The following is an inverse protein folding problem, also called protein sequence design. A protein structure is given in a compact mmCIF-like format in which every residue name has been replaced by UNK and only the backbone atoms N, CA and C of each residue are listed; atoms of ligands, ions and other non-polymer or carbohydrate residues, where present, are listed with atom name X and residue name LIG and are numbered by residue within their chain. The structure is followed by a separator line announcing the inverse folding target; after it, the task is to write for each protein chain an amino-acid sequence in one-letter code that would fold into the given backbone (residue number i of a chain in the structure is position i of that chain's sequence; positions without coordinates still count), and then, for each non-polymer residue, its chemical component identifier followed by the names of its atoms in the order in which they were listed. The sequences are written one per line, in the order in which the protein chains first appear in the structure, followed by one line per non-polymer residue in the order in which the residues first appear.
data_IF_638769205093
#
_entry.id   IF_638769205093
#
_cell.length_a   1.000
_cell.length_b   1.000
_cell.length_c   1.000
_cell.angle_alpha   90.00
_cell.angle_beta   90.00
_cell.angle_gamma   90.00
#
_symmetry.space_group_name_H-M   'P 1'
#
loop_
_entity.id
_entity.type
_entity.pdbx_description
1 polymer ?
#
# COMPACT_ATOMS: atom_id res chain seq x y z
N UNK A 1 27.16 -0.96 -11.04
CA UNK A 1 26.28 -1.31 -12.23
C UNK A 1 25.05 -0.35 -11.78
N UNK A 2 24.24 0.25 -12.62
CA UNK A 2 23.16 0.43 -11.85
C UNK A 2 21.76 -0.05 -12.88
N UNK A 3 21.28 -0.27 -11.99
CA UNK A 3 19.66 -0.59 -12.09
C UNK A 3 19.39 -0.28 -13.66
N UNK A 4 18.72 -1.41 -14.28
CA UNK A 4 18.24 -1.36 -15.45
C UNK A 4 16.99 -1.03 -15.19
N UNK A 5 16.60 0.39 -15.34
CA UNK A 5 14.90 0.48 -15.61
C UNK A 5 14.42 -0.11 -16.67
N UNK A 6 13.08 -0.86 -16.81
CA UNK A 6 12.63 -1.60 -17.37
C UNK A 6 11.62 -0.03 -18.12
N UNK A 7 11.48 -0.11 -19.29
CA UNK A 7 10.54 0.27 -20.36
C UNK A 7 8.85 0.52 -19.32
N UNK A 8 8.77 1.40 -19.62
CA UNK A 8 7.24 1.99 -18.86
C UNK A 8 5.59 1.05 -19.36
N UNK A 9 5.98 0.57 -20.22
CA UNK A 9 4.93 -0.32 -21.44
C UNK A 9 5.36 -1.34 -20.23
N UNK A 10 6.35 -1.94 -19.53
CA UNK A 10 6.80 -3.14 -19.04
C UNK A 10 6.07 -3.31 -17.66
N UNK A 11 6.55 -1.74 -17.32
CA UNK A 11 5.98 -1.42 -15.94
C UNK A 11 4.49 -1.28 -15.63
N UNK A 12 3.87 -1.14 -16.77
CA UNK A 12 2.34 -0.75 -16.60
C UNK A 12 1.33 -2.67 -17.15
N UNK A 13 2.53 -3.63 -17.42
CA UNK A 13 2.30 -4.72 -17.38
C UNK A 13 1.94 -5.08 -16.05
N UNK A 14 0.70 -6.47 -15.66
CA UNK A 14 0.68 -6.77 -14.57
C UNK A 14 1.98 -7.60 -13.63
N UNK A 15 1.90 -7.20 -12.27
CA UNK A 15 3.02 -8.15 -11.59
C UNK A 15 2.29 -10.08 -11.84
N UNK A 16 3.24 -10.79 -11.46
CA UNK A 16 2.90 -11.91 -10.98
C UNK A 16 1.71 -11.90 -9.92
N UNK A 17 1.27 -13.25 -9.61
CA UNK A 17 0.39 -13.42 -8.52
C UNK A 17 1.11 -13.30 -7.21
N UNK A 18 1.07 -12.01 -6.33
CA UNK A 18 1.86 -11.59 -5.29
C UNK A 18 0.94 -12.55 -4.32
N UNK A 19 2.21 -13.19 -3.18
CA UNK A 19 1.73 -14.26 -2.40
C UNK A 19 2.12 -13.29 -1.14
N UNK A 20 1.51 -14.17 -0.11
CA UNK A 20 1.21 -13.93 1.46
C UNK A 20 1.64 -15.19 2.09
N UNK A 21 3.09 -15.02 3.04
CA UNK A 21 3.79 -16.16 3.63
C UNK A 21 5.44 -15.86 3.93
N UNK A 22 6.16 -16.52 4.64
CA UNK A 22 7.22 -16.73 4.97
C UNK A 22 8.25 -17.09 4.24
N UNK A 23 8.11 -17.65 2.80
CA UNK A 23 8.54 -17.86 1.65
C UNK A 23 9.57 -16.98 1.09
N UNK A 24 10.89 -16.98 0.67
CA UNK A 24 11.33 -15.75 -0.54
C UNK A 24 12.44 -17.21 -1.44
N UNK A 25 12.66 -16.68 -2.78
CA UNK A 25 13.02 -17.08 -3.60
C UNK A 25 12.50 -16.81 -5.12
N UNK A 26 12.94 -16.96 -6.23
CA UNK A 26 13.06 -16.49 -7.29
C UNK A 26 12.02 -17.12 -8.01
N UNK A 27 10.54 -18.12 -7.71
CA UNK A 27 9.63 -18.49 -7.91
C UNK A 27 8.39 -18.00 -7.04
N UNK A 28 8.94 -17.51 -5.96
CA UNK A 28 8.19 -16.53 -4.95
C UNK A 28 8.02 -15.21 -5.34
N UNK A 29 6.66 -14.74 -5.81
CA UNK A 29 6.50 -13.23 -5.69
C UNK A 29 5.70 -12.72 -4.44
N UNK A 30 6.26 -11.47 -4.02
CA UNK A 30 5.72 -10.97 -2.70
C UNK A 30 6.40 -12.25 -1.65
N UNK A 31 5.75 -12.91 -0.37
CA UNK A 31 6.26 -13.87 0.16
C UNK A 31 6.71 -13.06 1.33
N UNK A 32 8.05 -13.43 2.07
CA UNK A 32 9.00 -12.87 2.44
C UNK A 32 8.96 -11.53 2.43
N UNK A 33 8.88 -11.16 1.16
CA UNK A 33 9.21 -9.49 0.37
C UNK A 33 7.92 -9.30 -0.32
N UNK A 34 7.09 -9.11 0.81
CA UNK A 34 5.70 -8.75 0.79
C UNK A 34 5.87 -7.54 2.05
N UNK A 35 5.14 -6.12 1.76
CA UNK A 35 4.69 -5.32 2.72
C UNK A 35 4.58 -5.60 4.26
N UNK A 36 3.30 -6.98 3.95
CA UNK A 36 3.18 -7.21 5.51
C UNK A 36 4.47 -8.12 6.34
N UNK A 37 5.23 -8.52 5.52
CA UNK A 37 6.72 -9.12 6.16
C UNK A 37 6.96 -7.74 7.03
N UNK A 38 7.40 -6.56 6.89
CA UNK A 38 7.85 -5.74 6.92
C UNK A 38 8.42 -5.42 9.16
N UNK A 39 7.02 -5.16 9.64
CA UNK A 39 6.75 -4.96 10.94
C UNK A 39 7.10 -6.80 11.53
N UNK A 40 6.57 -7.98 11.07
CA UNK A 40 6.95 -8.72 11.59
C UNK A 40 8.82 -8.76 11.72
N UNK A 41 9.38 -8.84 10.76
CA UNK A 41 10.13 -8.66 10.79
C UNK A 41 11.24 -8.02 11.53
N UNK A 42 11.08 -6.70 11.58
CA UNK A 42 11.35 -5.60 12.08
C UNK A 42 11.48 -5.86 13.50
N UNK A 43 10.00 -6.90 13.67
CA UNK A 43 9.85 -7.04 15.40
C UNK A 43 10.96 -8.08 15.92
N UNK A 44 11.54 -9.45 15.44
CA UNK A 44 12.65 -9.77 15.12
C UNK A 44 13.78 -8.94 15.58
N UNK A 45 14.18 -8.02 14.54
CA UNK A 45 15.55 -7.61 14.88
C UNK A 45 15.71 -6.68 16.14
N UNK A 46 14.06 -5.90 16.97
CA UNK A 46 14.66 -5.77 18.35
C UNK A 46 13.88 -7.33 19.34
N UNK A 47 14.65 -8.72 18.77
CA UNK A 47 14.63 -9.49 19.67
C UNK A 47 13.41 -9.87 20.13
N UNK A 48 11.99 -9.54 19.51
CA UNK A 48 10.76 -9.59 20.23
C UNK A 48 9.78 -9.93 18.79
N UNK A 49 10.53 -11.28 18.68
CA UNK A 49 9.71 -11.67 17.29
C UNK A 49 7.78 -11.78 17.20
N UNK A 50 7.31 -11.21 16.71
CA UNK A 50 5.68 -11.19 16.17
C UNK A 50 5.47 -11.75 15.49
N UNK A 51 4.81 -13.01 15.58
CA UNK A 51 3.87 -13.98 14.16
C UNK A 51 2.91 -13.25 14.05
N UNK A 52 2.28 -13.53 12.98
CA UNK A 52 0.56 -13.32 12.26
C UNK A 52 0.35 -14.27 11.68
N UNK A 53 -0.87 -14.30 11.15
CA UNK A 53 -1.69 -15.98 10.31
C UNK A 53 -1.23 -15.88 9.39
N UNK A 54 -0.20 -14.76 8.59
CA UNK A 54 0.40 -15.34 7.39
C UNK A 54 1.81 -15.17 7.25
N UNK A 55 2.57 -14.70 8.74
CA UNK A 55 3.63 -15.20 8.88
C UNK A 55 4.29 -15.29 10.17
N UNK A 56 3.96 -16.85 10.15
CA UNK A 56 4.67 -17.62 11.09
C UNK A 56 6.08 -17.39 12.29
N UNK A 57 7.06 -16.82 11.21
CA UNK A 57 8.30 -16.84 11.90
C UNK A 57 9.23 -15.44 11.07
N UNK A 58 8.85 -14.36 12.42
CA UNK A 58 9.19 -13.24 11.86
C UNK A 58 11.17 -13.39 11.75
N UNK A 59 11.69 -14.38 12.47
CA UNK A 59 13.12 -14.63 12.15
C UNK A 59 12.95 -14.60 10.90
N UNK A 60 12.37 -15.73 10.43
CA UNK A 60 12.81 -16.12 9.06
C UNK A 60 12.67 -15.10 7.68
N UNK A 61 12.03 -14.10 8.02
CA UNK A 61 11.26 -13.34 7.61
C UNK A 61 12.51 -12.03 7.73
N UNK A 62 13.31 -11.72 9.03
CA UNK A 62 14.49 -10.75 8.96
C UNK A 62 15.44 -11.37 8.17
N UNK A 63 15.70 -12.63 8.31
CA UNK A 63 16.66 -13.46 7.43
C UNK A 63 16.62 -13.01 6.12
N UNK A 64 15.46 -13.40 5.90
CA UNK A 64 15.38 -13.17 4.13
C UNK A 64 15.16 -11.92 3.50
N UNK A 65 14.81 -10.87 4.54
CA UNK A 65 15.19 -9.19 4.33
C UNK A 65 16.49 -8.74 4.36
N UNK A 66 17.54 -10.23 5.35
CA UNK A 66 19.04 -9.38 5.61
C UNK A 66 18.85 -8.16 6.22
N UNK A 67 17.69 -8.49 7.57
CA UNK A 67 18.05 -7.05 8.62
C UNK A 67 18.54 -7.06 9.36
N UNK A 68 19.34 -6.42 10.12
CA UNK A 68 20.36 -6.86 11.12
C UNK A 68 19.40 -7.14 12.48
N UNK A 69 20.04 -7.22 13.80
CA UNK A 69 19.76 -7.00 14.69
C UNK A 69 19.96 -5.35 15.35
N UNK A 70 18.77 -4.59 16.24
CA UNK A 70 19.16 -3.35 16.45
C UNK A 70 18.39 -3.31 17.58
N UNK A 71 19.00 -2.36 18.73
CA UNK A 71 18.24 -2.19 19.31
C UNK A 71 16.91 -0.74 19.41
N UNK A 72 17.02 -0.04 18.42
CA UNK A 72 16.79 1.08 18.01
C UNK A 72 16.01 0.63 16.53
N UNK A 73 14.81 0.95 16.11
CA UNK A 73 14.63 0.48 14.81
C UNK A 73 13.45 1.58 14.05
N UNK A 74 13.72 2.58 13.03
CA UNK A 74 12.98 3.41 12.49
C UNK A 74 12.45 3.10 11.03
N UNK A 75 11.11 2.72 11.12
CA UNK A 75 10.52 2.32 10.00
C UNK A 75 9.56 3.61 9.42
N UNK A 76 10.36 3.74 8.07
CA UNK A 76 9.62 5.40 7.61
C UNK A 76 8.78 4.86 6.15
N UNK A 77 7.55 5.04 6.21
CA UNK A 77 6.71 4.76 5.26
C UNK A 77 6.24 6.39 4.37
N UNK A 78 7.18 6.25 3.28
CA UNK A 78 6.81 7.55 1.97
C UNK A 78 5.69 6.86 1.15
N UNK A 79 4.47 7.69 1.02
CA UNK A 79 2.91 7.28 0.81
C UNK A 79 3.40 7.60 -0.77
N UNK A 80 3.07 6.30 -1.49
CA UNK A 80 3.07 6.70 -3.34
C UNK A 80 4.84 6.62 -3.88
N UNK A 81 5.40 6.43 -2.86
CA UNK A 81 6.53 6.49 -3.59
C UNK A 81 7.02 4.73 -4.32
N UNK A 82 6.69 4.57 -5.18
CA UNK A 82 7.19 3.44 -5.71
C UNK A 82 8.17 3.33 -6.79
N UNK A 83 8.52 1.94 -6.14
CA UNK A 83 10.32 1.76 -6.16
C UNK A 83 10.66 2.27 -7.22
N UNK A 84 9.87 1.83 -8.71
CA UNK A 84 10.20 2.31 -9.87
C UNK A 84 10.36 3.84 -10.11
N UNK A 85 9.18 4.43 -9.70
CA UNK A 85 9.28 5.62 -9.80
C UNK A 85 10.60 6.71 -9.13
N UNK A 86 10.97 5.82 -7.88
CA UNK A 86 12.21 6.35 -7.80
C UNK A 86 13.49 6.24 -8.31
N UNK A 87 13.80 4.89 -8.55
CA UNK A 87 14.83 4.22 -10.05
C UNK A 87 15.24 5.49 -11.02
N UNK A 88 13.74 6.06 -11.39
CA UNK A 88 13.60 7.02 -12.48
C UNK A 88 14.16 8.25 -12.50
N UNK A 89 13.97 8.52 -10.99
CA UNK A 89 14.52 10.00 -11.22
C UNK A 89 15.53 10.01 -9.74
N UNK A 90 16.13 8.53 -9.83
CA UNK A 90 17.14 8.73 -8.68
C UNK A 90 18.18 9.53 -8.70
N UNK A 91 18.34 10.78 -9.90
CA UNK A 91 19.48 11.46 -10.25
C UNK A 91 18.66 13.00 -8.89
N UNK A 92 17.88 12.60 -8.71
CA UNK A 92 17.60 14.14 -8.17
C UNK A 92 17.44 13.61 -6.47
N UNK A 93 18.04 12.58 -6.02
CA UNK A 93 18.18 11.61 -4.42
C UNK A 93 18.71 11.38 -4.24
N UNK A 94 20.24 12.47 -4.00
CA UNK A 94 21.51 11.95 -3.47
C UNK A 94 21.68 10.85 -2.08
N UNK A 95 20.31 10.73 -1.28
CA UNK A 95 21.01 10.03 0.04
C UNK A 95 20.42 8.40 -0.35
N UNK A 96 18.69 8.46 -0.40
CA UNK A 96 17.88 7.28 -1.42
C UNK A 96 18.93 6.67 -2.75
N UNK A 97 19.65 7.72 -3.55
CA UNK A 97 20.45 6.94 -4.46
C UNK A 97 22.01 6.30 -3.71
N UNK A 98 22.53 6.47 -2.69
CA UNK A 98 23.28 6.51 -1.92
C UNK A 98 22.98 4.63 -1.19
N UNK A 99 21.74 5.20 -1.03
CA UNK A 99 21.32 3.61 -0.82
C UNK A 99 21.21 2.86 -1.39
N UNK A 100 20.29 2.78 -2.86
CA UNK A 100 20.19 2.26 -4.20
C UNK A 100 21.52 1.31 -4.49
N UNK A 101 22.77 2.31 -4.18
CA UNK A 101 23.65 1.75 -4.52
C UNK A 101 24.34 0.40 -4.17
N UNK A 102 23.67 0.35 -2.94
CA UNK A 102 24.38 -1.45 -2.11
C UNK A 102 23.16 -2.22 -2.61
N UNK A 103 23.56 -3.49 -2.84
CA UNK A 103 23.01 -4.61 -3.50
C UNK A 103 21.48 -4.78 -2.86
N UNK A 104 21.38 -5.12 -1.77
CA UNK A 104 20.17 -5.28 -0.78
C UNK A 104 18.95 -4.55 -1.09
N UNK A 105 19.51 -3.34 -1.36
CA UNK A 105 18.55 -2.57 -1.60
C UNK A 105 17.93 -2.54 -2.79
N UNK A 106 18.74 -3.03 -3.52
CA UNK A 106 18.27 -3.02 -5.14
C UNK A 106 16.99 -3.89 -5.41
N UNK A 107 16.33 -4.78 -4.18
CA UNK A 107 15.57 -6.09 -4.40
C UNK A 107 14.37 -5.04 -4.06
N UNK A 108 13.37 -4.72 -4.58
CA UNK A 108 11.98 -4.10 -4.09
C UNK A 108 10.87 -5.21 -3.14
N UNK A 109 9.78 -4.95 -2.38
CA UNK A 109 9.18 -5.52 -2.15
C UNK A 109 7.81 -5.31 -2.75
N UNK A 110 6.60 -6.22 -2.49
CA UNK A 110 5.42 -6.18 -2.92
C UNK A 110 4.62 -5.21 -2.18
N UNK A 111 3.86 -4.65 -2.59
CA UNK A 111 2.69 -4.46 -1.82
C UNK A 111 1.43 -5.19 -2.02
N UNK A 112 0.18 -4.95 -1.07
CA UNK A 112 -1.49 -5.78 -1.36
C UNK A 112 -1.64 -5.11 -2.56
N UNK A 113 -3.39 -6.30 -2.75
CA UNK A 113 -3.65 -5.73 -4.00
C UNK A 113 -5.41 -5.81 -3.24
N UNK A 114 -5.85 -4.41 -3.62
CA UNK A 114 -5.83 -3.55 -4.55
C UNK A 114 -4.13 -2.61 -3.99
N UNK A 115 -3.57 -2.10 -4.80
CA UNK A 115 -2.33 -1.11 -4.47
C UNK A 115 -2.96 0.20 -3.82
N UNK A 116 -3.50 0.06 -3.11
CA UNK A 116 -4.12 1.17 -2.54
C UNK A 116 -3.97 1.66 -0.70
N UNK A 117 -3.91 2.78 -0.20
CA UNK A 117 -3.40 3.02 0.67
C UNK A 117 -4.26 2.12 1.77
N UNK A 118 -5.63 1.76 1.81
CA UNK A 118 -6.19 1.16 2.69
C UNK A 118 -5.44 -0.35 2.86
N UNK A 119 -5.58 -0.98 1.77
CA UNK A 119 -5.33 -2.32 1.65
C UNK A 119 -3.79 -2.43 2.56
N UNK A 120 -2.82 -1.62 1.75
CA UNK A 120 -1.76 -1.31 2.35
C UNK A 120 -1.28 -0.98 3.67
N UNK A 121 -1.48 -0.46 4.06
CA UNK A 121 -1.51 0.08 5.80
C UNK A 121 -2.37 -0.95 6.49
N UNK A 122 -3.07 -1.66 6.41
CA UNK A 122 -4.03 -2.81 6.68
C UNK A 122 -2.96 -3.91 6.42
N UNK A 123 -2.15 -4.25 5.85
CA UNK A 123 -1.44 -5.33 5.92
C UNK A 123 -0.37 -5.13 6.47
N UNK A 124 0.25 -3.82 6.77
CA UNK A 124 1.64 -3.32 7.12
C UNK A 124 1.42 -3.23 8.57
N UNK A 125 0.51 -2.66 8.94
CA UNK A 125 -0.02 -2.77 10.53
C UNK A 125 -0.55 -4.13 11.34
N UNK A 126 -0.80 -4.71 10.44
CA UNK A 126 -1.19 -5.90 11.17
C UNK A 126 -0.10 -7.35 10.67
N UNK A 127 0.59 -7.51 9.70
CA UNK A 127 1.25 -8.05 9.28
C UNK A 127 0.55 -9.33 8.53
N UNK A 128 -0.08 -8.82 8.11
CA UNK A 128 -1.54 -10.28 7.20
C UNK A 128 -1.81 -9.82 6.31
N UNK A 129 -3.14 -9.76 5.26
CA UNK A 129 -3.32 -9.64 3.98
C UNK A 129 -5.18 -9.22 4.36
N UNK A 130 -5.49 -8.41 2.78
CA UNK A 130 -6.53 -7.67 2.95
C UNK A 130 -7.89 -8.62 3.30
N UNK A 131 -7.54 -10.42 2.64
CA UNK A 131 -8.79 -10.60 2.61
C UNK A 131 -9.19 -11.51 4.65
N UNK A 132 -7.75 -11.63 5.64
CA UNK A 132 -8.22 -11.19 6.85
C UNK A 132 -8.23 -9.51 7.76
N UNK A 133 -7.98 -8.52 6.85
CA UNK A 133 -8.13 -7.12 7.72
C UNK A 133 -9.67 -6.60 7.25
N UNK A 134 -10.17 -6.90 5.63
CA UNK A 134 -11.28 -6.77 5.67
C UNK A 134 -11.08 -5.43 4.97
N UNK A 135 -9.80 -4.79 4.84
CA UNK A 135 -9.49 -3.36 3.96
C UNK A 135 -9.47 -3.60 2.85
N UNK A 136 -10.19 -3.97 2.10
CA UNK A 136 -10.50 -4.83 0.33
C UNK A 136 -9.92 -3.85 -0.77
N UNK A 137 -10.31 -2.06 -0.37
CA UNK A 137 -10.63 -1.43 -1.52
C UNK A 137 -10.78 0.17 -0.62
N UNK A 138 -10.31 1.00 -1.75
CA UNK A 138 -10.72 2.84 -1.24
C UNK A 138 -12.00 2.71 -0.78
N UNK A 139 -13.23 2.21 -2.06
CA UNK A 139 -14.55 2.03 -1.34
C UNK A 139 -14.72 0.76 -1.24
N UNK A 140 -15.76 -0.16 -0.55
CA UNK A 140 -15.92 -1.31 -0.47
C UNK A 140 -17.13 -1.50 -0.31
N UNK A 141 -18.62 -2.49 -0.61
CA UNK A 141 -19.21 -2.53 0.41
C UNK A 141 -19.19 -2.74 1.70
N UNK A 142 -20.69 -2.18 2.51
CA UNK A 142 -20.46 -2.26 3.94
C UNK A 142 -21.59 -3.66 3.62
N UNK A 143 -21.26 -4.51 4.57
CA UNK A 143 -22.64 -5.87 4.52
C UNK A 143 -23.70 -5.16 4.98
N UNK A 144 -23.04 -4.01 5.87
CA UNK A 144 -24.70 -3.84 7.00
C UNK A 144 -25.81 -3.19 6.05
N UNK A 145 -25.44 -2.29 5.50
CA UNK A 145 -25.89 -1.29 5.29
C UNK A 145 -26.55 -1.21 3.50
N UNK A 146 -25.56 -2.38 3.02
CA UNK A 146 -25.54 -3.04 1.44
C UNK A 146 -25.65 -1.39 0.61
N UNK A 147 -24.86 -0.61 1.04
CA UNK A 147 -24.33 0.59 0.59
C UNK A 147 -22.46 0.43 0.42
N UNK A 148 -21.87 1.48 -0.30
CA UNK A 148 -20.53 1.56 -0.38
C UNK A 148 -20.02 2.64 0.61
N UNK A 149 -19.40 1.65 1.88
CA UNK A 149 -18.71 3.07 2.43
C UNK A 149 -16.79 3.36 2.00
N UNK A 150 -16.55 4.05 1.89
CA UNK A 150 -15.29 4.82 1.86
C UNK A 150 -13.84 4.68 3.43
N UNK A 151 -13.17 4.22 2.89
CA UNK A 151 -12.70 3.38 3.72
C UNK A 151 -11.07 4.05 4.46
N UNK A 152 -10.62 5.25 3.73
CA UNK A 152 -9.62 6.23 4.66
C UNK A 152 -10.46 6.98 5.49
N UNK A 153 -12.02 7.45 5.58
CA UNK A 153 -12.51 8.30 6.46
C UNK A 153 -13.28 7.25 7.41
N UNK A 154 -13.86 5.89 6.75
CA UNK A 154 -14.85 4.89 7.04
C UNK A 154 -16.26 5.74 7.50
N UNK A 155 -16.66 6.23 6.08
CA UNK A 155 -17.73 7.00 5.92
C UNK A 155 -18.51 6.11 5.17
N UNK A 156 -19.99 5.69 6.14
CA UNK A 156 -20.56 4.61 5.25
C UNK A 156 -19.68 3.33 5.80
N UNK A 157 -18.77 2.87 6.35
CA UNK A 157 -18.18 1.71 6.77
C UNK A 157 -18.65 1.44 7.98
N UNK A 158 -18.26 0.09 8.47
CA UNK A 158 -18.13 -0.26 9.91
C UNK A 158 -17.81 0.32 10.95
N UNK A 159 -17.92 0.07 12.26
CA UNK A 159 -16.45 1.05 13.15
C UNK A 159 -14.76 0.25 12.72
N UNK A 160 -14.52 0.96 12.59
CA UNK A 160 -13.13 0.29 12.31
C UNK A 160 -12.11 -0.89 13.02
N UNK A 161 -12.28 -1.27 14.25
CA UNK A 161 -12.30 -2.19 14.83
C UNK A 161 -12.93 -3.48 15.02
N UNK A 162 -14.22 -2.72 14.26
CA UNK A 162 -15.23 -3.90 14.21
C UNK A 162 -14.92 -4.60 12.75
N UNK A 163 -14.08 -4.05 12.06
CA UNK A 163 -14.00 -3.99 10.51
C UNK A 163 -12.81 -4.99 10.37
N UNK A 164 -11.73 -4.44 11.74
CA UNK A 164 -10.35 -4.73 11.29
C UNK A 164 -10.52 -5.58 12.68
N UNK A 165 -10.05 -6.65 12.84
CA UNK A 165 -10.21 -7.42 13.85
C UNK A 165 -8.94 -7.96 14.47
N UNK A 166 -7.83 -8.04 13.36
CA UNK A 166 -6.47 -8.51 14.15
C UNK A 166 -5.57 -7.66 14.83
N UNK A 167 -4.87 -8.02 15.68
CA UNK A 167 -4.13 -7.36 16.53
C UNK A 167 -2.77 -6.39 15.22
N UNK A 168 -2.43 -5.68 15.82
CA UNK A 168 -1.80 -4.80 15.02
C UNK A 168 -0.28 -5.45 15.68
N UNK A 169 0.68 -5.16 14.53
CA UNK A 169 2.09 -5.18 15.38
C UNK A 169 2.36 -4.17 16.08
N UNK A 170 2.27 -3.52 16.18
CA UNK A 170 2.06 -2.25 16.98
C UNK A 170 1.49 -2.48 18.74
N UNK A 171 0.17 -2.89 18.42
CA UNK A 171 -0.38 -3.82 20.26
C UNK A 171 0.46 -4.55 20.55
N UNK A 172 0.57 -5.47 20.05
CA UNK A 172 1.43 -6.69 20.10
C UNK A 172 2.92 -6.40 21.10
N UNK A 173 4.00 -5.67 20.16
CA UNK A 173 5.01 -5.17 20.45
C UNK A 173 4.18 -4.15 22.19
N UNK A 174 3.79 -3.74 21.90
CA UNK A 174 3.14 -2.75 23.26
C UNK A 174 3.24 -3.83 24.32
N UNK A 175 2.07 -4.97 24.39
CA UNK A 175 1.69 -5.86 25.02
C UNK A 175 2.90 -6.66 25.75
N UNK A 176 3.91 -6.80 24.60
CA UNK A 176 5.81 -7.25 25.19
C UNK A 176 6.23 -6.69 25.78
N UNK A 177 5.99 -5.64 26.03
CA UNK A 177 6.91 -3.68 26.73
C UNK A 177 8.02 -3.48 25.80
N UNK A 178 7.76 -3.91 24.24
CA UNK A 178 8.80 -2.93 24.03
C UNK A 178 7.41 -1.63 23.18
N UNK A 179 8.60 -0.40 23.11
CA UNK A 179 8.25 0.93 23.28
C UNK A 179 8.14 0.81 21.51
N UNK A 180 6.96 1.47 21.24
CA UNK A 180 6.05 1.91 20.04
C UNK A 180 5.61 3.21 20.31
N UNK A 181 6.09 4.09 18.96
CA UNK A 181 5.63 5.66 18.91
C UNK A 181 5.65 5.98 17.38
N UNK A 182 4.47 6.50 17.10
CA UNK A 182 3.92 6.83 15.77
C UNK A 182 4.20 8.70 15.56
N UNK A 183 5.16 8.92 14.68
CA UNK A 183 5.38 10.11 14.18
C UNK A 183 4.44 11.10 12.82
N UNK A 184 3.72 11.63 13.11
CA UNK A 184 2.61 11.98 12.19
C UNK A 184 1.44 13.43 12.10
N UNK A 185 0.95 13.50 11.38
CA UNK A 185 -0.17 14.67 11.55
C UNK A 185 -0.89 14.53 12.35
N UNK A 186 -1.47 15.80 13.27
CA UNK A 186 -2.53 15.50 14.54
C UNK A 186 -3.84 15.19 13.79
N UNK A 187 -4.65 15.32 12.75
CA UNK A 187 -5.32 15.26 11.85
C UNK A 187 -5.14 13.12 11.83
N UNK A 188 -4.83 12.56 11.85
CA UNK A 188 -4.58 11.17 11.47
C UNK A 188 -4.27 10.61 13.10
N UNK A 189 -3.80 10.73 13.99
CA UNK A 189 -3.98 10.69 15.55
C UNK A 189 -5.38 9.43 15.94
N UNK A 190 -6.22 10.17 15.58
CA UNK A 190 -7.35 9.55 16.22
C UNK A 190 -8.25 8.88 14.81
N UNK A 191 -7.44 9.28 13.58
CA UNK A 191 -8.31 9.26 12.59
C UNK A 191 -8.93 7.30 12.26
N UNK A 192 -9.89 7.06 11.40
CA UNK A 192 -10.03 6.06 11.62
C UNK A 192 -10.01 4.87 10.81
N UNK A 193 -8.60 4.97 9.81
CA UNK A 193 -7.51 4.33 9.22
C UNK A 193 -6.37 3.90 10.09
N UNK A 194 -5.76 5.17 11.60
CA UNK A 194 -5.10 4.98 11.89
C UNK A 194 -5.39 3.72 13.18
N UNK A 195 -6.75 4.11 13.83
CA UNK A 195 -7.61 2.93 14.32
C UNK A 195 -7.68 1.62 13.79
N UNK A 196 -7.92 1.59 12.56
CA UNK A 196 -8.10 0.00 11.91
C UNK A 196 -6.65 -0.50 11.80
N UNK A 197 -5.27 -0.02 11.46
CA UNK A 197 -4.45 -0.31 11.21
C UNK A 197 -3.19 -0.48 11.81
N UNK A 198 -2.91 0.59 12.90
CA UNK A 198 -1.76 1.37 13.07
C UNK A 198 -1.88 1.48 14.85
N UNK A 199 -3.09 0.98 15.37
CA UNK A 199 -3.50 1.38 16.69
C UNK A 199 -2.65 0.62 17.81
N UNK A 200 -2.11 1.20 18.88
CA UNK A 200 -1.06 0.52 19.93
C UNK A 200 0.47 1.04 20.25
N UNK A 201 0.60 2.07 19.63
CA UNK A 201 1.63 2.85 19.42
C UNK A 201 1.13 4.32 20.35
N UNK A 202 1.86 4.50 21.31
CA UNK A 202 2.43 6.08 21.44
C UNK A 202 2.45 7.32 20.41
N UNK A 203 1.30 8.15 19.70
CA UNK A 203 1.08 9.18 18.57
C UNK A 203 1.80 10.52 19.50
N UNK A 204 2.84 10.53 18.72
CA UNK A 204 3.23 12.19 18.33
C UNK A 204 2.99 12.75 17.39
N UNK A 205 2.19 13.94 17.62
CA UNK A 205 1.79 14.76 16.59
C UNK A 205 2.35 16.05 16.57
N UNK A 206 2.79 16.29 15.14
CA UNK A 206 3.23 17.69 14.89
C UNK A 206 2.10 17.94 12.95
N UNK A 207 2.38 19.73 13.17
CA UNK A 207 1.79 20.35 11.95
C UNK A 207 3.03 20.32 10.75
N UNK A 208 4.06 20.79 11.27
CA UNK A 208 5.70 20.49 10.14
C UNK A 208 6.42 19.51 10.27
N UNK A 209 6.64 18.94 9.02
CA UNK A 209 7.08 17.96 8.63
C UNK A 209 8.70 17.33 9.31
N UNK A 210 9.31 18.95 9.64
CA UNK A 210 10.48 18.80 10.35
C UNK A 210 10.12 18.54 12.07
N UNK A 211 9.49 18.88 12.49
CA UNK A 211 9.01 18.59 13.72
C UNK A 211 8.74 16.96 13.95
N UNK A 212 7.96 16.07 13.12
CA UNK A 212 7.51 14.98 12.73
C UNK A 212 8.69 13.82 13.06
N UNK A 213 9.70 14.91 12.20
CA UNK A 213 11.48 14.45 12.23
C UNK A 213 11.63 14.22 13.65
N UNK A 214 11.78 15.69 13.71
CA UNK A 214 12.67 15.42 15.30
C UNK A 214 12.40 14.64 16.13
N UNK A 215 10.72 14.66 16.20
CA UNK A 215 10.30 13.90 16.96
C UNK A 215 10.63 12.45 17.04
N UNK A 216 10.48 12.04 16.14
CA UNK A 216 10.78 10.45 15.27
C UNK A 216 12.69 9.98 15.79
N UNK A 217 13.41 10.84 15.94
CA UNK A 217 14.81 10.90 15.93
C UNK A 217 14.93 11.02 17.35
N UNK A 218 13.80 11.90 18.31
CA UNK A 218 14.12 11.68 20.01
C UNK A 218 13.42 10.52 20.54
N UNK A 219 12.57 9.84 19.67
CA UNK A 219 12.10 8.74 20.22
C UNK A 219 12.98 7.68 20.23
N UNK A 220 13.76 7.54 18.68
CA UNK A 220 14.76 6.56 18.53
C UNK A 220 16.14 6.40 19.54
N UNK A 221 16.25 7.09 20.27
CA UNK A 221 17.43 7.42 21.25
C UNK A 221 16.91 6.33 22.40
N UNK A 222 15.57 6.25 22.75
CA UNK A 222 15.59 5.06 23.21
C UNK A 222 14.59 3.37 22.14
N UNK A 223 15.23 2.75 23.32
CA UNK A 223 15.27 1.07 22.65
C UNK A 223 13.14 1.19 22.15
N UNK A 224 13.28 0.19 20.84
CA UNK A 224 11.94 0.10 20.45
C UNK A 224 11.86 0.17 19.04
N UNK A 225 10.47 0.19 18.10
CA UNK A 225 10.03 0.26 17.18
C UNK A 225 9.15 2.05 16.84
N UNK A 226 9.72 3.09 16.52
CA UNK A 226 9.45 4.11 15.83
C UNK A 226 8.73 4.51 14.25
N UNK A 227 7.62 4.78 13.98
CA UNK A 227 7.20 4.47 12.73
C UNK A 227 6.97 6.23 12.48
N UNK A 228 7.41 6.69 11.21
CA UNK A 228 7.44 7.90 10.83
C UNK A 228 6.53 7.89 9.46
N UNK A 229 5.72 8.63 9.17
CA UNK A 229 4.68 8.27 7.98
C UNK A 229 4.97 9.77 7.07
N UNK A 230 5.18 10.10 6.11
CA UNK A 230 5.68 11.01 5.04
C UNK A 230 4.86 10.86 4.02
N UNK A 231 3.98 12.03 3.70
CA UNK A 231 2.84 11.83 2.04
C UNK A 231 2.90 12.90 1.47
N UNK A 232 4.00 13.55 1.13
CA UNK A 232 4.02 14.48 0.45
C UNK A 232 4.09 13.99 -1.47
N UNK A 233 4.67 12.98 -1.22
CA UNK A 233 4.74 12.45 -2.36
C UNK A 233 3.57 11.95 -3.70
N UNK A 234 2.96 11.14 -2.69
CA UNK A 234 1.40 10.69 -3.02
C UNK A 234 0.51 11.94 -2.95
N UNK A 235 0.55 12.73 -2.44
CA UNK A 235 -0.38 14.24 -2.40
C UNK A 235 -0.12 14.83 -3.40
N UNK A 236 1.15 15.02 -3.93
CA UNK A 236 1.66 16.19 -5.13
C UNK A 236 1.47 14.94 -6.42
N UNK A 237 1.74 13.63 -6.08
CA UNK A 237 1.60 12.70 -7.68
C UNK A 237 0.15 13.09 -7.76
N UNK A 238 -0.90 12.61 -6.81
CA UNK A 238 -2.48 12.71 -7.36
C UNK A 238 -3.07 14.14 -7.86
N UNK A 239 -2.57 15.05 -8.28
CA UNK A 239 -2.36 16.59 -7.83
C UNK A 239 -1.92 17.22 -9.37
N UNK A 240 -0.71 16.74 -9.37
CA UNK A 240 0.16 16.97 -10.71
C UNK A 240 0.97 16.51 -11.66
N UNK A 241 0.62 14.96 -11.18
CA UNK A 241 1.25 13.99 -11.82
C UNK A 241 2.70 13.19 -11.49
N UNK A 242 2.88 12.48 -11.14
CA UNK A 242 4.40 11.80 -10.84
C UNK A 242 5.61 12.41 -12.03
N UNK A 243 4.85 12.33 -13.36
CA UNK A 243 6.23 12.58 -14.55
C UNK A 243 6.51 14.44 -14.49
N UNK A 244 6.19 15.09 -13.58
CA UNK A 244 6.20 16.37 -13.38
C UNK A 244 7.04 16.60 -12.43
N UNK A 245 7.35 18.01 -12.72
CA UNK A 245 8.75 19.31 -11.91
C UNK A 245 8.16 18.91 -10.28
N UNK A 246 6.56 19.56 -10.11
CA UNK A 246 5.81 19.28 -8.75
C UNK A 246 6.13 18.09 -8.13
N UNK A 247 6.27 16.92 -8.63
CA UNK A 247 6.75 15.38 -8.01
C UNK A 247 8.36 15.64 -7.62
N UNK A 248 8.78 16.25 -8.79
CA UNK A 248 10.51 16.03 -8.61
C UNK A 248 10.84 17.03 -7.36
N UNK A 249 10.41 18.01 -7.19
CA UNK A 249 10.34 18.86 -6.20
C UNK A 249 9.68 18.09 -4.68
N UNK A 250 8.74 17.52 -4.62
CA UNK A 250 8.37 16.54 -3.54
C UNK A 250 9.39 15.58 -2.93
N UNK A 251 9.87 14.62 -3.78
CA UNK A 251 10.79 13.78 -3.67
C UNK A 251 11.80 14.28 -3.34
N UNK A 252 12.55 15.29 -3.84
CA UNK A 252 14.09 16.17 -3.68
C UNK A 252 13.50 16.37 -1.78
N UNK A 253 12.36 16.98 -1.59
CA UNK A 253 12.22 17.33 0.19
C UNK A 253 11.88 16.17 0.88
N UNK A 254 11.51 14.86 0.25
CA UNK A 254 11.64 14.15 0.83
C UNK A 254 12.79 13.39 1.11
N UNK A 255 13.78 13.49 0.08
CA UNK A 255 15.25 12.98 0.37
C UNK A 255 15.68 13.52 1.39
N UNK A 256 15.51 14.58 1.29
CA UNK A 256 16.32 16.15 2.41
C UNK A 256 15.72 15.87 3.62
N UNK A 257 14.60 15.38 3.58
CA UNK A 257 14.37 14.84 5.33
C UNK A 257 14.96 13.29 5.83
N UNK A 258 14.88 12.83 4.93
CA UNK A 258 15.20 11.47 5.02
C UNK A 258 16.61 11.39 5.53
N UNK A 259 17.53 12.29 4.54
CA UNK A 259 19.12 12.50 4.88
C UNK A 259 19.29 13.12 6.10
N UNK A 260 18.16 14.06 6.55
CA UNK A 260 18.18 14.87 8.03
C UNK A 260 17.83 13.84 9.01
N UNK A 261 17.33 12.75 8.86
CA UNK A 261 16.92 11.56 9.72
C UNK A 261 17.73 11.06 10.25
N UNK A 262 18.72 10.44 9.13
CA UNK A 262 20.06 9.64 9.30
C UNK A 262 20.99 10.49 9.95
N UNK A 263 21.35 11.41 9.37
CA UNK A 263 22.55 12.16 10.32
C UNK A 263 21.96 12.81 11.75
N UNK A 264 21.07 12.48 12.08
CA UNK A 264 20.30 12.30 13.58
C UNK A 264 20.30 11.57 14.26
N UNK A 265 20.09 10.60 13.66
CA UNK A 265 19.70 8.89 14.48
C UNK A 265 20.45 8.68 15.15
N UNK A 266 20.46 8.01 16.49
CA UNK A 266 21.88 7.72 17.30
C UNK A 266 22.51 6.44 16.77
N UNK A 267 23.62 6.09 16.69
CA UNK A 267 24.61 5.07 16.28
C UNK A 267 24.16 3.77 16.58
N UNK A 268 23.71 2.89 15.43
CA UNK A 268 23.23 1.31 15.64
C UNK A 268 21.51 1.44 15.80
N UNK A 269 21.08 2.88 14.99
CA UNK A 269 19.96 2.56 14.78
C UNK A 269 19.31 2.00 13.21
N UNK A 270 18.78 1.24 13.13
CA UNK A 270 18.21 0.81 12.05
C UNK A 270 17.20 1.46 11.17
N UNK A 271 17.22 1.96 10.58
CA UNK A 271 16.17 2.51 9.56
C UNK A 271 15.89 1.54 8.42
N UNK A 272 14.01 1.30 7.97
CA UNK A 272 13.93 1.04 6.38
C UNK A 272 13.34 1.58 6.21
N UNK A 273 13.22 2.33 4.98
CA UNK A 273 12.26 2.94 4.38
C UNK A 273 11.59 2.24 3.36
N UNK A 274 10.18 2.28 3.35
CA UNK A 274 9.08 1.59 2.45
C UNK A 274 8.21 2.28 2.04
N UNK A 275 7.27 2.09 0.76
CA UNK A 275 5.92 2.82 0.55
C UNK A 275 4.74 1.84 0.82
N UNK A 276 3.35 2.33 0.65
CA UNK A 276 2.47 1.98 0.46
C UNK A 276 1.98 1.47 -0.79
N UNK A 277 2.54 2.35 -1.74
CA UNK A 277 2.12 2.04 -3.08
C UNK A 277 3.00 2.95 -4.14
N UNK A 278 3.35 2.68 -5.58
CA UNK A 278 3.55 3.31 -6.32
C UNK A 278 2.75 4.05 -7.05
N UNK A 279 3.20 4.72 -8.53
CA UNK A 279 2.10 5.97 -9.08
C UNK A 279 2.36 5.70 -9.97
N UNK A 280 1.14 5.82 -10.92
CA UNK A 280 0.71 5.84 -12.33
C UNK A 280 0.56 6.85 -12.88
N UNK A 281 0.99 7.83 -13.76
CA UNK A 281 0.02 8.89 -14.72
C UNK A 281 -0.69 8.60 -15.28
N UNK A 282 -1.86 9.05 -15.01
CA UNK A 282 -3.29 8.58 -15.75
C UNK A 282 -3.18 9.51 -17.38
N UNK A 283 -3.75 8.94 -18.44
CA UNK A 283 -3.72 9.65 -19.83
C UNK A 283 -5.92 9.68 -19.93
N UNK A 284 -5.91 11.05 -20.05
CA UNK A 284 -7.39 11.45 -20.08
C UNK A 284 -7.63 11.15 -21.44
N UNK A 285 -7.38 10.78 -22.67
CA UNK A 285 -8.00 10.01 -23.32
C UNK A 285 -8.02 9.08 -23.26
N UNK A 286 -7.68 7.94 -22.37
CA UNK A 286 -8.08 6.68 -21.91
C UNK A 286 -8.98 6.53 -20.71
N UNK A 287 -9.08 7.55 -20.34
CA UNK A 287 -10.57 7.27 -19.09
C UNK A 287 -12.02 6.56 -19.62
N UNK A 288 -12.13 5.98 -19.06
CA UNK A 288 -13.64 5.19 -19.05
C UNK A 288 -14.31 5.93 -18.30
N UNK A 289 -15.58 6.56 -18.79
CA UNK A 289 -16.76 7.05 -17.76
C UNK A 289 -17.62 5.98 -17.53
N UNK A 290 -17.87 5.12 -16.42
CA UNK A 290 -18.48 3.50 -16.56
C UNK A 290 -20.50 4.31 -16.86
N UNK A 291 -20.48 5.51 -16.22
CA UNK A 291 -21.98 5.77 -16.12
C UNK A 291 -22.35 6.42 -17.69
N UNK A 292 -21.41 6.45 -18.56
CA UNK A 292 -21.65 7.00 -20.20
C UNK A 292 -21.33 5.39 -20.93
N UNK A 293 -21.21 4.15 -20.26
CA UNK A 293 -21.11 3.09 -20.98
C UNK A 293 -22.20 1.86 -20.37
N UNK A 294 -23.48 2.14 -21.13
CA UNK A 294 -25.19 1.46 -20.85
C UNK A 294 -24.42 -0.19 -20.79
N UNK A 295 -23.52 -0.59 -21.81
CA UNK A 295 -23.06 -2.17 -21.96
C UNK A 295 -22.48 -2.38 -20.88
N UNK A 296 -21.45 -1.63 -20.37
CA UNK A 296 -20.77 -2.01 -18.76
C UNK A 296 -21.22 -2.16 -17.67
N UNK A 297 -22.59 -0.76 -17.76
CA UNK A 297 -23.48 -0.95 -16.19
C UNK A 297 -24.39 -1.80 -16.49
N UNK A 298 -24.94 -2.43 -17.33
CA UNK A 298 -25.88 -3.27 -17.66
C UNK A 298 -25.31 -4.63 -15.94
N UNK A 299 -26.68 -5.33 -15.18
CA UNK A 299 -26.17 -6.06 -14.14
C UNK A 299 -25.23 -5.48 -13.10
N UNK A 300 -25.25 -3.88 -13.20
CA UNK A 300 -23.90 -3.49 -12.34
C UNK A 300 -25.16 -2.52 -11.18
N UNK A 301 -25.17 -2.91 -10.31
CA UNK A 301 -25.68 -2.25 -8.90
C UNK A 301 -24.67 -1.04 -8.31
N UNK A 302 -23.69 -1.16 -7.93
CA UNK A 302 -22.88 -0.65 -7.56
C UNK A 302 -21.37 -0.82 -8.08
N UNK A 303 -20.52 0.75 -7.99
CA UNK A 303 -19.13 0.17 -8.50
C UNK A 303 -18.58 1.16 -7.92
N UNK A 304 -17.81 0.06 -7.03
CA UNK A 304 -16.21 0.45 -5.56
C UNK A 304 -15.13 0.10 -5.97
N UNK A 305 -14.27 0.25 -5.19
CA UNK A 305 -13.10 0.30 -5.65
C UNK A 305 -12.62 1.59 -5.84
N UNK A 306 -11.55 2.06 -6.18
CA UNK A 306 -10.73 3.10 -6.85
C UNK A 306 -10.55 2.99 -8.48
N UNK A 307 -10.04 4.06 -8.67
CA UNK A 307 -10.07 4.11 -10.77
C UNK A 307 -9.11 3.25 -11.29
N UNK A 308 -8.37 2.52 -10.51
CA UNK A 308 -7.25 1.53 -11.29
C UNK A 308 -7.73 0.17 -11.05
N UNK A 309 -8.56 0.03 -10.15
CA UNK A 309 -9.10 -1.53 -9.60
C UNK A 309 -10.46 -1.08 -8.71
N UNK A 310 -11.29 -1.53 -9.84
CA UNK A 310 -13.10 -1.49 -9.59
C UNK A 310 -13.50 -2.69 -9.16
N UNK A 311 -14.20 -2.46 -8.37
CA UNK A 311 -14.82 -3.78 -7.89
C UNK A 311 -16.40 -3.02 -8.24
N UNK A 312 -16.95 -4.21 -8.73
CA UNK A 312 -18.06 -3.89 -9.62
C UNK A 312 -19.33 -5.41 -8.67
N UNK A 313 -20.48 -4.53 -8.11
CA UNK A 313 -21.15 -5.14 -7.19
C UNK A 313 -22.71 -5.68 -8.00
N UNK A 314 -22.69 -6.65 -8.42
CA UNK A 314 -24.16 -6.83 -9.39
C UNK A 314 -25.13 -7.19 -8.60
N UNK A 315 -25.96 -6.84 -10.04
CA UNK A 315 -27.68 -7.54 -9.49
C UNK A 315 -27.84 -8.70 -9.03
N UNK A 316 -29.00 -8.79 -8.56
CA UNK A 316 -29.24 -10.55 -7.89
C UNK A 316 -30.01 -10.93 -9.20
N UNK A 317 -29.05 -12.13 -9.26
CA UNK A 317 -29.61 -13.04 -10.39
C UNK A 317 -28.95 -12.90 -11.58
N UNK A 318 -27.90 -11.95 -11.61
CA UNK A 318 -26.68 -11.57 -12.35
C UNK A 318 -25.56 -12.38 -12.72
N UNK A 319 -25.34 -13.14 -13.66
CA UNK A 319 -24.09 -14.14 -13.67
C UNK A 319 -22.88 -13.39 -13.82
N UNK A 320 -21.74 -13.71 -12.77
CA UNK A 320 -20.70 -12.80 -13.05
C UNK A 320 -19.63 -12.83 -14.09
N UNK A 321 -19.95 -14.44 -14.89
CA UNK A 321 -19.18 -14.72 -16.29
C UNK A 321 -19.74 -13.78 -17.12
N UNK A 322 -21.48 -13.77 -17.48
CA UNK A 322 -21.36 -12.52 -18.35
C UNK A 322 -21.07 -11.46 -18.37
N UNK A 323 -20.94 -10.78 -17.06
CA UNK A 323 -20.84 -9.80 -16.97
C UNK A 323 -19.20 -9.44 -17.00
N UNK A 324 -18.51 -10.48 -16.62
CA UNK A 324 -17.00 -10.74 -16.81
C UNK A 324 -16.34 -10.83 -18.57
N UNK A 325 -17.60 -11.27 -19.41
CA UNK A 325 -17.12 -11.29 -20.51
C UNK A 325 -17.31 -10.05 -21.69
N UNK A 326 -18.46 -9.25 -21.12
CA UNK A 326 -18.84 -7.99 -21.40
C UNK A 326 -17.60 -6.99 -20.99
N UNK A 327 -17.31 -6.82 -20.34
CA UNK A 327 -15.82 -5.89 -19.63
C UNK A 327 -14.80 -6.57 -20.04
N UNK A 328 -14.36 -7.72 -20.38
CA UNK A 328 -13.25 -8.48 -21.22
C UNK A 328 -13.20 -7.79 -22.67
N UNK A 329 -14.51 -8.19 -23.25
CA UNK A 329 -14.64 -7.73 -24.71
C UNK A 329 -13.99 -6.09 -24.83
N UNK A 330 -14.62 -5.25 -23.98
CA UNK A 330 -14.89 -3.22 -24.02
C UNK A 330 -13.33 -3.49 -23.36
N UNK A 331 -12.40 -3.74 -23.03
CA UNK A 331 -11.47 -3.35 -22.31
C UNK A 331 -10.35 -4.26 -22.99
N UNK A 332 -10.31 -5.47 -23.39
CA UNK A 332 -9.22 -6.17 -24.11
C UNK A 332 -8.39 -6.14 -23.31
N UNK A 333 -6.74 -6.56 -23.59
CA UNK A 333 -5.88 -6.40 -22.57
C UNK A 333 -5.35 -5.44 -22.01
N UNK A 334 -6.24 -4.09 -22.32
CA UNK A 334 -6.13 -3.22 -21.17
C UNK A 334 -6.42 -3.29 -19.66
N UNK A 335 -7.52 -4.56 -19.17
CA UNK A 335 -7.39 -3.98 -17.79
C UNK A 335 -7.40 -6.60 -17.52
N UNK A 336 -7.47 -6.69 -16.30
CA UNK A 336 -7.66 -7.85 -16.06
C UNK A 336 -8.96 -7.45 -15.00
N UNK A 337 -10.12 -8.67 -16.01
CA UNK A 337 -11.04 -8.65 -15.19
C UNK A 337 -11.10 -10.48 -14.55
N UNK A 338 -11.18 -10.03 -13.50
CA UNK A 338 -12.17 -11.83 -12.63
C UNK A 338 -12.79 -11.47 -11.77
N UNK A 339 -13.64 -12.66 -12.03
CA UNK A 339 -14.51 -12.35 -10.77
C UNK A 339 -14.34 -12.47 -9.62
N UNK A 340 -14.70 -12.72 -8.35
CA UNK A 340 -14.58 -12.49 -6.95
C UNK A 340 -13.89 -14.04 -6.74
N UNK A 341 -14.81 -15.23 -7.26
CA UNK A 341 -14.22 -16.16 -6.78
C UNK A 341 -12.57 -16.55 -7.45
N UNK A 342 -12.46 -15.85 -9.01
CA UNK A 342 -10.91 -16.09 -9.30
C UNK A 342 -9.84 -15.30 -8.69
N UNK A 343 -10.60 -13.96 -7.48
CA UNK A 343 -9.57 -13.36 -7.13
C UNK A 343 -9.56 -13.91 -6.08
N UNK A 344 -10.51 -13.84 -5.34
CA UNK A 344 -9.90 -15.59 -4.57
C UNK A 344 -8.94 -16.38 -4.31
N UNK A 345 -9.35 -17.19 -5.42
CA UNK A 345 -8.81 -18.75 -5.67
C UNK A 345 -7.09 -18.05 -6.24
N UNK A 346 -7.05 -16.94 -6.64
CA UNK A 346 -5.65 -16.77 -6.99
C UNK A 346 -4.77 -16.02 -6.08
N UNK A 347 -5.66 -16.01 -4.64
CA UNK A 347 -5.03 -15.34 -3.65
C UNK A 347 -4.21 -13.85 -3.41
N UNK A 348 -5.19 -13.46 -4.07
CA UNK A 348 -5.12 -12.18 -4.44
C UNK A 348 -5.35 -10.84 -3.00
N UNK A 349 -6.29 -11.61 -2.24
CA UNK A 349 -6.50 -11.14 -1.01
C UNK A 349 -5.61 -12.11 -0.26
N UNK A 350 -5.03 -12.85 -0.22
CA UNK A 350 -4.48 -14.08 0.90
C UNK A 350 -5.64 -14.71 1.15
N UNK A 351 -5.69 -15.39 2.38
CA UNK A 351 -6.24 -16.06 3.15
C UNK A 351 -8.26 -14.89 3.42
N UNK A 352 -9.10 -15.71 2.93
CA UNK A 352 -10.12 -15.02 3.32
C UNK A 352 -11.27 -15.22 4.09
N UNK A 353 -11.38 -14.36 4.96
CA UNK A 353 -12.34 -14.63 6.20
C UNK A 353 -14.03 -14.35 5.57
N UNK A 354 -15.00 -15.40 6.05
CA UNK A 354 -16.70 -15.59 5.17
C UNK A 354 -16.99 -14.12 5.44
N UNK A 355 -16.45 -13.25 6.88
CA UNK A 355 -17.30 -12.04 6.71
C UNK A 355 -17.18 -10.90 5.84
N UNK A 356 -15.25 -11.10 5.52
CA UNK A 356 -15.02 -10.12 4.13
C UNK A 356 -15.43 -10.58 2.80
N UNK A 357 -15.86 -11.52 2.63
CA UNK A 357 -15.98 -12.05 1.16
C UNK A 357 -16.94 -11.05 0.91
N UNK A 358 -18.49 -10.70 1.27
CA UNK A 358 -18.88 -9.88 1.13
C UNK A 358 -18.65 -8.30 0.04
N UNK A 359 -17.45 -7.87 1.10
CA UNK A 359 -17.01 -6.75 0.55
C UNK A 359 -16.37 -6.59 -0.25
N UNK A 360 -15.39 -7.86 -0.84
CA UNK A 360 -14.84 -7.46 -1.92
C UNK A 360 -16.19 -7.97 -2.84
N UNK A 361 -15.76 -6.86 -4.35
CA UNK A 361 -16.62 -7.02 -5.47
C UNK A 361 -17.08 -8.41 -6.36
N UNK A 362 -18.30 -8.20 -6.62
CA UNK A 362 -18.27 -9.57 -7.83
C UNK A 362 -17.85 -10.40 -8.72
N UNK A 363 -17.18 -8.57 -9.30
CA UNK A 363 -16.06 -8.89 -10.11
C UNK A 363 -15.32 -7.84 -9.81
N UNK A 364 -13.63 -7.95 -9.95
CA UNK A 364 -12.53 -6.97 -9.85
C UNK A 364 -12.28 -6.68 -11.45
N UNK A 365 -11.99 -5.58 -11.66
CA UNK A 365 -11.30 -5.11 -12.77
C UNK A 365 -10.34 -4.31 -12.23
N UNK A 366 -9.06 -4.72 -13.14
CA UNK A 366 -7.33 -4.09 -12.52
C UNK A 366 -7.37 -3.83 -14.09
N UNK A 367 -6.85 -2.18 -13.96
CA UNK A 367 -7.00 -1.27 -15.23
C UNK A 367 -5.15 -2.00 -15.16
N UNK A 368 -5.17 -1.98 -16.45
CA UNK A 368 -3.09 -1.85 -17.00
C UNK A 368 -3.27 -0.61 -17.98
N UNK A 369 -1.63 -0.54 -17.88
CA UNK A 369 -1.82 0.88 -18.94
C UNK A 369 -1.91 1.94 -18.14
N UNK A 370 -1.91 3.34 -18.67
CA UNK A 370 -2.81 4.40 -17.87
C UNK A 370 -3.90 4.54 -17.91
N UNK A 371 -4.59 3.84 -18.23
CA UNK A 371 -6.64 4.02 -17.88
C UNK A 371 -6.59 4.02 -16.44
N UNK A 372 -8.11 4.84 -16.59
CA UNK A 372 -9.25 5.38 -15.05
C UNK A 372 -10.64 4.63 -15.47
N UNK A 373 -10.61 4.12 -14.43
CA UNK A 373 -12.21 3.58 -14.75
C UNK A 373 -12.78 4.16 -13.89
N UNK A 374 -13.70 5.23 -14.00
CA UNK A 374 -14.62 6.13 -13.17
C UNK A 374 -15.56 5.83 -13.15
N UNK A 375 -16.68 6.52 -12.45
CA UNK A 375 -18.44 6.65 -12.18
C UNK A 375 -18.47 8.05 -11.96
N UNK A 376 -18.81 8.97 -12.87
CA UNK A 376 -19.16 10.14 -12.58
C UNK A 376 -20.77 10.15 -12.30
N UNK A 377 -21.43 9.03 -12.22
CA UNK A 377 -22.97 9.35 -11.43
C UNK A 377 -22.65 9.80 -10.05
N UNK A 378 -21.48 8.78 -9.40
CA UNK A 378 -21.17 8.98 -8.05
C UNK A 378 -19.87 9.93 -7.62
N UNK A 379 -19.14 10.04 -8.22
CA UNK A 379 -17.54 10.92 -7.75
C UNK A 379 -17.88 12.33 -8.43
N UNK A 380 -17.37 12.76 -7.81
CA UNK A 380 -17.01 14.15 -8.20
C UNK A 380 -16.05 14.39 -9.66
N UNK A 381 -16.64 15.78 -10.16
CA UNK A 381 -14.94 15.89 -11.50
C UNK A 381 -13.48 15.75 -11.21
N UNK A 382 -13.83 16.23 -10.41
CA UNK A 382 -12.44 16.67 -9.79
C UNK A 382 -11.30 15.22 -9.25
N UNK A 383 -12.18 14.29 -9.12
CA UNK A 383 -12.09 12.65 -8.36
C UNK A 383 -11.94 11.78 -10.01
N UNK A 384 -12.27 12.15 -10.73
CA UNK A 384 -12.66 11.83 -12.42
C UNK A 384 -11.31 11.72 -13.15
N UNK A 385 -10.65 12.95 -12.67
CA UNK A 385 -9.45 13.56 -13.64
C UNK A 385 -7.74 13.72 -12.98
N UNK A 386 -7.78 12.71 -11.98
CA UNK A 386 -6.79 12.96 -10.93
C UNK A 386 -5.61 12.92 -12.04
N UNK A 387 -4.31 13.52 -11.93
CA UNK A 387 -3.76 13.27 -12.82
C UNK A 387 -2.13 12.12 -12.74
N UNK A 388 -1.92 11.57 -11.55
CA UNK A 388 -1.17 10.50 -10.87
C UNK A 388 -2.74 9.85 -10.03
N UNK A 389 -2.70 8.61 -10.39
CA UNK A 389 -3.29 7.59 -9.80
C UNK A 389 -2.85 5.91 -9.68
N UNK A 390 -3.11 5.34 -8.49
CA UNK A 390 -2.93 4.27 -8.44
C UNK A 390 -4.00 3.12 -7.74
N UNK A 391 -3.76 1.80 -7.64
CA UNK A 391 -4.71 0.90 -7.49
C UNK A 391 -4.84 -0.38 -7.87
N UNK A 392 -3.68 -0.65 -8.93
CA UNK A 392 -4.29 -1.90 -9.55
C UNK A 392 -3.20 -2.66 -9.40
N UNK A 393 -2.55 -4.01 -10.27
CA UNK A 393 -1.57 -4.54 -10.08
C UNK A 393 -0.84 -4.50 -10.97
N UNK A 394 -0.44 -3.39 -11.45
CA UNK A 394 1.04 -3.32 -12.48
C UNK A 394 2.08 -2.96 -11.52
N UNK A 395 3.22 -3.34 -12.07
CA UNK A 395 4.79 -3.62 -11.49
C UNK A 395 5.16 -1.81 -10.86
N UNK A 396 4.51 -0.78 -11.23
CA UNK A 396 4.58 0.38 -11.24
C UNK A 396 4.26 0.51 -10.21
N UNK A 397 2.86 -0.11 -10.18
CA UNK A 397 1.84 0.38 -8.67
C UNK A 397 2.52 -0.49 -7.59
N UNK A 398 2.84 -1.91 -7.59
CA UNK A 398 3.21 -3.26 -6.77
C UNK A 398 4.72 -2.83 -6.32
N UNK A 399 5.53 -2.43 -6.71
CA UNK A 399 6.59 -2.90 -6.51
C UNK A 399 7.28 -0.95 -5.71
N UNK A 400 7.34 -1.81 -4.39
CA UNK A 400 7.89 -0.54 -3.62
C UNK A 400 9.27 -0.73 -2.82
N UNK A 401 9.98 0.39 -2.39
CA UNK A 401 10.73 0.43 -2.17
C UNK A 401 11.48 -0.09 -0.57
N UNK A 402 12.77 -1.10 -0.47
CA UNK A 402 12.66 -1.34 1.03
C UNK A 402 14.35 -1.22 1.05
N UNK A 403 14.76 0.36 1.45
CA UNK A 403 15.86 0.66 1.50
C UNK A 403 16.08 0.45 3.34
N UNK A 404 17.09 -0.02 3.70
CA UNK A 404 17.60 -0.82 4.60
C UNK A 404 19.24 0.36 4.53
N UNK A 405 19.03 1.04 6.10
CA UNK A 405 20.23 1.97 6.12
C UNK A 405 20.21 1.67 7.67
N UNK A 406 21.72 1.69 8.26
CA UNK A 406 21.94 1.20 9.92
C UNK A 406 22.70 2.32 9.61
N UNK A 407 22.60 3.46 10.87
CA UNK A 407 23.03 4.62 11.66
C UNK A 407 24.86 3.82 11.73
#
# INVERSE_FOLDING_TARGET
MGLDTPDMKELLQPSPPIQYGDRAGANHVGGARHLSAVLPALSACLGTPVATDVHPSAKALQEALGLPEARSVVVVLVDGLGFWNLVSRQGHVPYLRSLLSEPINQHPLYTSLPSTTVAAMGVFGTGTSPGLTGMTGYTQLNPDTGQLGQMIQFRGAQDPEHLQRRPTVFETLQAQGVRVTSSGLPRFRDSALTRAALRGGEYLAHNHSRQRLLAACEAARQPGLTYLYIRDVDKVGHHSGWEGEEWVAALEATDAQLAELHRRLPAGTLTVIVADHGMVESDPNQRIDIAQEPELNRDVRLVGGEPRAVMLYLDQGADPQVVATRWRERLGERAWVLTRDQAIQGGIFGPVDARIRPMIGDLLVLAGDRITLVNSADQTDAATRLPGVHGSWTRLETQIPCLIDLV
#
